data_IF_261477593290
#
_entry.id   IF_261477593290
#
_cell.length_a   1.000
_cell.length_b   1.000
_cell.length_c   1.000
_cell.angle_alpha   90.00
_cell.angle_beta   90.00
_cell.angle_gamma   90.00
#
_symmetry.space_group_name_H-M   'P 1'
#
loop_
_entity.id
_entity.type
_entity.pdbx_description
1 polymer ?
#
# COMPACT_ATOMS: atom_id res chain seq x y z
N UNK A 1 -9.28 -16.89 -2.29
CA UNK A 1 -8.19 -15.66 -2.44
C UNK A 1 -7.82 -15.17 -1.21
N UNK A 2 -6.48 -14.61 -1.55
CA UNK A 2 -5.63 -14.06 -0.43
C UNK A 2 -5.99 -12.74 -0.48
N UNK A 3 -6.52 -12.04 0.18
CA UNK A 3 -7.10 -10.24 0.22
C UNK A 3 -6.00 -9.49 -0.34
N UNK A 4 -4.86 -9.52 -0.10
CA UNK A 4 -3.95 -8.86 -0.50
C UNK A 4 -3.13 -8.90 -2.07
N UNK A 5 -3.46 -9.48 -2.60
CA UNK A 5 -2.67 -9.98 -3.99
C UNK A 5 -4.04 -9.89 -5.49
N UNK A 6 -3.94 -9.35 -6.09
CA UNK A 6 -4.51 -9.29 -7.61
C UNK A 6 -3.80 -10.59 -8.22
N UNK A 7 -4.58 -11.42 -9.31
CA UNK A 7 -4.80 -12.00 -10.20
C UNK A 7 -3.40 -11.98 -11.09
N UNK A 8 -3.14 -10.94 -11.02
CA UNK A 8 -1.67 -10.69 -11.84
C UNK A 8 -0.96 -10.56 -11.37
N UNK A 9 -0.92 -10.41 -9.90
CA UNK A 9 0.44 -10.27 -8.69
C UNK A 9 0.66 -11.82 -8.30
N UNK A 10 -0.14 -12.57 -8.73
CA UNK A 10 0.59 -14.32 -8.45
C UNK A 10 2.02 -14.79 -8.81
N UNK A 11 2.56 -14.58 -9.30
CA UNK A 11 3.87 -14.87 -9.92
C UNK A 11 4.03 -13.50 -8.95
N UNK A 12 4.51 -12.77 -8.18
CA UNK A 12 5.01 -12.17 -7.21
C UNK A 12 4.78 -12.74 -5.85
N UNK A 13 3.70 -13.04 -5.89
CA UNK A 13 2.95 -13.54 -4.64
C UNK A 13 4.29 -15.36 -4.43
N UNK A 14 4.02 -16.24 -5.19
CA UNK A 14 4.85 -17.19 -5.50
C UNK A 14 6.27 -17.15 -5.34
N UNK A 15 6.98 -16.06 -6.06
CA UNK A 15 8.27 -15.82 -5.38
C UNK A 15 8.75 -15.34 -4.59
N UNK A 16 7.43 -14.70 -3.58
CA UNK A 16 7.81 -14.15 -2.36
C UNK A 16 7.69 -15.40 -1.58
N UNK A 17 6.72 -16.10 -1.64
CA UNK A 17 6.56 -17.32 -0.87
C UNK A 17 8.07 -18.10 -0.83
N UNK A 18 8.65 -18.58 -2.04
CA UNK A 18 9.32 -19.57 -2.13
C UNK A 18 10.95 -18.86 -1.53
N UNK A 19 11.13 -17.17 -1.71
CA UNK A 19 12.09 -16.73 -0.68
C UNK A 19 11.75 -16.84 1.32
N UNK A 20 10.06 -16.56 1.38
CA UNK A 20 10.17 -16.88 2.65
C UNK A 20 10.60 -18.36 3.25
N UNK A 21 10.20 -18.99 2.17
CA UNK A 21 10.40 -20.25 2.69
C UNK A 21 11.95 -20.95 2.47
N UNK A 22 12.95 -20.23 1.88
CA UNK A 22 14.05 -20.84 1.65
C UNK A 22 15.09 -20.17 3.13
N UNK A 23 14.25 -18.97 3.48
CA UNK A 23 14.63 -18.32 4.83
C UNK A 23 14.03 -19.14 6.30
N UNK A 24 13.44 -19.62 6.03
CA UNK A 24 12.40 -20.17 7.00
C UNK A 24 13.47 -21.81 7.20
N UNK A 25 13.42 -22.35 6.03
CA UNK A 25 14.51 -23.57 5.64
C UNK A 25 16.26 -23.71 5.88
N UNK A 26 16.42 -22.40 6.68
CA UNK A 26 17.97 -22.02 7.28
C UNK A 26 18.13 -22.82 8.28
N UNK A 27 18.41 -24.48 8.11
CA UNK A 27 19.12 -25.82 8.88
C UNK A 27 20.54 -26.54 8.35
N UNK A 28 21.04 -25.63 6.71
CA UNK A 28 21.95 -25.79 6.17
C UNK A 28 23.45 -25.39 6.06
N UNK A 29 23.98 -25.40 5.30
CA UNK A 29 25.33 -24.21 4.85
C UNK A 29 25.00 -22.53 4.73
N UNK A 30 25.01 -21.85 5.58
CA UNK A 30 24.43 -19.98 5.52
C UNK A 30 24.49 -19.86 3.94
N UNK A 31 26.39 -20.16 3.31
CA UNK A 31 26.27 -19.45 3.00
C UNK A 31 26.03 -19.77 0.79
N UNK A 32 25.01 -20.83 0.78
CA UNK A 32 24.26 -21.34 -0.83
C UNK A 32 23.25 -20.42 -0.26
N UNK A 33 22.27 -20.37 0.69
CA UNK A 33 20.92 -20.30 1.02
C UNK A 33 21.26 -18.74 1.10
N UNK A 34 22.44 -17.85 1.35
CA UNK A 34 21.54 -16.31 1.16
C UNK A 34 22.29 -15.66 -0.26
N UNK A 35 22.73 -16.65 -0.92
CA UNK A 35 23.34 -15.91 -2.47
C UNK A 35 22.09 -16.49 -3.39
N UNK A 36 21.35 -17.88 -3.49
CA UNK A 36 19.92 -17.99 -3.53
C UNK A 36 18.74 -16.87 -3.24
N UNK A 37 18.68 -16.72 -2.52
CA UNK A 37 17.80 -15.61 -1.60
C UNK A 37 18.19 -14.38 -2.33
N UNK A 38 19.58 -14.03 -2.73
CA UNK A 38 19.46 -12.68 -3.27
C UNK A 38 19.15 -12.52 -4.99
N UNK A 39 19.42 -14.11 -5.41
CA UNK A 39 19.23 -14.37 -7.27
C UNK A 39 18.00 -14.00 -7.01
N UNK A 40 16.79 -15.14 -6.07
CA UNK A 40 15.11 -14.43 -5.87
C UNK A 40 14.51 -13.17 -5.80
N UNK A 41 15.62 -12.48 -5.22
CA UNK A 41 15.13 -11.42 -4.91
C UNK A 41 15.14 -10.31 -6.09
N UNK A 42 16.30 -10.46 -6.73
CA UNK A 42 16.58 -9.74 -8.00
C UNK A 42 15.59 -9.94 -8.74
N UNK A 43 15.47 -11.72 -9.12
CA UNK A 43 14.18 -11.76 -10.13
C UNK A 43 12.85 -11.50 -9.18
N UNK A 44 12.66 -11.08 -8.73
CA UNK A 44 11.07 -10.57 -8.13
C UNK A 44 10.98 -9.15 -8.39
N UNK A 45 12.24 -8.27 -8.00
CA UNK A 45 12.26 -7.35 -8.10
C UNK A 45 12.05 -6.73 -9.67
N UNK A 46 12.92 -7.16 -10.32
CA UNK A 46 12.56 -7.43 -11.99
C UNK A 46 11.15 -7.75 -12.62
N UNK A 47 10.87 -9.33 -12.23
CA UNK A 47 9.23 -9.55 -12.64
C UNK A 47 8.05 -8.58 -11.66
N UNK A 48 8.46 -7.93 -11.19
CA UNK A 48 7.50 -6.69 -10.43
C UNK A 48 7.33 -5.58 -11.63
N UNK A 49 8.70 -5.01 -11.64
CA UNK A 49 8.51 -3.89 -12.47
C UNK A 49 8.41 -4.27 -14.09
N UNK A 50 8.40 -5.18 -14.32
CA UNK A 50 7.59 -5.62 -15.87
C UNK A 50 6.48 -5.90 -15.67
N UNK A 51 6.04 -5.92 -14.52
CA UNK A 51 4.42 -6.58 -14.26
C UNK A 51 3.54 -5.26 -14.12
N UNK A 52 3.87 -4.16 -13.59
CA UNK A 52 3.76 -3.14 -13.04
C UNK A 52 4.21 -2.14 -14.37
N UNK A 53 4.82 -2.00 -15.37
CA UNK A 53 5.28 -1.56 -16.74
C UNK A 53 3.96 -1.87 -17.65
N UNK A 54 3.38 -3.06 -17.79
CA UNK A 54 2.72 -3.51 -18.45
C UNK A 54 1.29 -3.63 -18.11
N UNK A 55 0.92 -2.89 -17.30
CA UNK A 55 -0.57 -3.04 -16.79
C UNK A 55 -1.59 -2.71 -17.86
N UNK A 56 -2.49 -3.89 -17.58
CA UNK A 56 -3.91 -3.56 -18.76
C UNK A 56 -4.48 -2.27 -18.10
N UNK A 57 -5.91 -1.78 -18.60
CA UNK A 57 -6.44 -0.78 -17.98
C UNK A 57 -7.43 -1.42 -16.90
N UNK A 58 -7.90 -2.08 -17.56
CA UNK A 58 -8.80 -3.41 -16.00
C UNK A 58 -7.51 -3.11 -14.82
N UNK A 59 -6.55 -3.93 -14.69
CA UNK A 59 -5.69 -4.40 -14.20
C UNK A 59 -5.51 -2.98 -13.22
N UNK A 60 -5.08 -1.75 -13.67
CA UNK A 60 -5.23 -1.03 -13.55
C UNK A 60 -6.28 0.10 -12.81
N UNK A 61 -7.52 -0.35 -13.17
CA UNK A 61 -9.08 -0.60 -12.06
C UNK A 61 -8.85 -1.12 -11.28
N UNK A 62 -8.63 -2.81 -10.91
CA UNK A 62 -8.16 -3.82 -10.39
C UNK A 62 -7.38 -2.57 -8.92
N UNK A 63 -5.69 -2.31 -9.36
CA UNK A 63 -5.00 -1.54 -8.35
C UNK A 63 -5.71 -0.02 -7.77
N UNK A 64 -6.20 0.53 -8.31
CA UNK A 64 -7.03 1.62 -8.20
C UNK A 64 -8.15 0.91 -6.74
N UNK A 65 -8.58 -0.12 -6.70
CA UNK A 65 -9.75 -0.52 -5.81
C UNK A 65 -9.04 -1.46 -4.93
N UNK A 66 -7.75 -1.68 -4.95
CA UNK A 66 -7.17 -2.71 -4.01
C UNK A 66 -7.74 -2.28 -2.37
N UNK A 67 -7.69 -3.27 -1.54
CA UNK A 67 -8.37 -3.30 -0.73
C UNK A 67 -7.10 -2.78 0.72
N UNK A 68 -5.90 -2.99 0.32
CA UNK A 68 -4.73 -2.45 0.96
C UNK A 68 -3.93 -0.82 0.46
N UNK A 69 -4.94 -0.47 -0.22
CA UNK A 69 -4.71 1.04 -1.31
C UNK A 69 -5.15 2.24 0.08
N UNK A 70 -3.55 3.16 0.25
CA UNK A 70 -3.68 3.88 0.86
C UNK A 70 -4.44 5.05 0.78
N UNK A 71 -5.35 5.09 1.89
CA UNK A 71 -6.44 6.76 1.91
C UNK A 71 -6.03 7.90 2.61
N UNK A 72 -7.00 8.77 2.46
CA UNK A 72 -6.24 10.26 2.88
C UNK A 72 -5.89 10.67 4.35
N UNK A 73 -6.54 9.67 5.43
CA UNK A 73 -5.33 9.23 6.62
C UNK A 73 -4.16 9.17 6.69
N UNK A 74 -3.92 7.71 5.56
CA UNK A 74 -2.59 7.70 5.60
C UNK A 74 -1.75 8.42 4.94
N UNK A 75 -1.91 9.14 4.08
CA UNK A 75 -1.10 10.43 3.33
C UNK A 75 -0.70 11.71 4.40
N UNK A 76 -2.06 11.73 5.53
CA UNK A 76 -1.83 12.97 6.07
C UNK A 76 -1.02 12.38 7.13
N UNK A 77 -0.85 11.39 7.86
CA UNK A 77 -0.11 10.93 9.20
C UNK A 77 1.69 10.63 8.53
N UNK A 78 1.88 10.89 7.03
CA UNK A 78 2.84 10.52 6.33
C UNK A 78 3.70 11.84 6.02
N UNK A 79 2.60 12.68 5.20
CA UNK A 79 3.09 14.27 4.92
C UNK A 79 3.08 15.08 5.44
N UNK A 80 2.19 15.30 6.32
CA UNK A 80 1.79 16.78 7.33
C UNK A 80 1.73 16.43 8.25
N UNK A 81 2.37 17.86 9.24
CA UNK A 81 2.29 18.07 10.71
C UNK A 81 1.58 18.70 10.84
N UNK A 82 1.24 18.47 12.56
CA UNK A 82 0.21 19.02 12.80
C UNK A 82 -1.48 19.99 12.33
N UNK A 83 -1.65 18.22 12.29
CA UNK A 83 -3.14 18.40 11.39
C UNK A 83 -3.91 18.20 12.38
N UNK A 84 -4.96 19.48 12.54
CA UNK A 84 -5.78 19.32 13.08
C UNK A 84 -7.34 19.28 12.24
N UNK A 85 -8.34 17.82 12.09
CA UNK A 85 -9.30 17.98 11.53
C UNK A 85 -10.65 18.51 12.43
N UNK A 86 -11.20 19.33 11.55
CA UNK A 86 -12.39 20.20 11.38
C UNK A 86 -13.64 19.62 10.74
N UNK A 87 -14.86 19.38 12.07
CA UNK A 87 -15.79 18.33 11.72
C UNK A 87 -16.93 19.35 11.83
N UNK A 88 -18.01 18.43 10.96
CA UNK A 88 -19.41 19.11 10.63
C UNK A 88 -19.59 20.49 10.00
N UNK A 89 -20.55 20.73 9.05
CA UNK A 89 -21.02 21.41 8.12
C UNK A 89 -21.71 22.78 8.55
N UNK A 90 -21.62 22.29 10.27
CA UNK A 90 -23.09 23.60 11.03
C UNK A 90 -24.29 23.41 10.21
N UNK A 91 -24.92 22.76 9.42
CA UNK A 91 -26.15 22.83 9.19
C UNK A 91 -27.09 21.27 9.81
N UNK A 92 -26.29 20.13 9.67
CA UNK A 92 -26.81 19.21 9.33
C UNK A 92 -26.32 17.97 10.11
N UNK A 93 -24.77 17.78 9.75
CA UNK A 93 -24.31 16.46 10.46
C UNK A 93 -22.68 16.74 9.82
N UNK A 94 -21.97 15.90 10.69
CA UNK A 94 -20.45 15.74 10.31
C UNK A 94 -20.16 14.29 9.75
N UNK A 95 -20.06 14.42 8.20
CA UNK A 95 -20.17 12.93 6.88
C UNK A 95 -18.72 12.26 7.31
N UNK A 96 -18.52 11.44 7.76
CA UNK A 96 -17.62 10.65 8.05
C UNK A 96 -16.91 10.13 6.20
N UNK A 97 -17.46 10.53 5.62
CA UNK A 97 -17.01 10.28 4.23
C UNK A 97 -15.71 11.04 3.52
N UNK A 98 -15.98 12.17 4.34
CA UNK A 98 -15.14 13.63 3.85
C UNK A 98 -14.33 13.80 4.85
N UNK A 99 -13.03 13.92 4.77
CA UNK A 99 -11.81 14.47 6.44
C UNK A 99 -11.25 15.70 5.52
N UNK A 100 -11.55 16.79 6.43
CA UNK A 100 -10.73 17.97 5.97
C UNK A 100 -10.14 18.61 7.88
N UNK A 101 -9.43 19.92 7.17
CA UNK A 101 -8.46 20.06 8.71
C UNK A 101 -7.62 21.14 8.12
N UNK A 102 -6.82 21.94 9.24
CA UNK A 102 -5.69 22.32 8.80
C UNK A 102 -4.51 21.72 9.44
N UNK A 103 -3.21 21.88 8.54
CA UNK A 103 -2.13 21.03 8.57
C UNK A 103 -1.20 21.95 8.27
N UNK A 104 0.19 21.18 8.17
CA UNK A 104 1.61 21.94 8.05
C UNK A 104 1.89 20.89 6.53
N UNK A 105 2.58 21.63 5.46
CA UNK A 105 3.48 20.93 5.05
C UNK A 105 4.90 21.43 5.36
N UNK A 106 6.12 21.21 5.73
CA UNK A 106 7.04 22.21 5.31
C UNK A 106 7.17 23.66 5.95
N UNK A 107 6.61 23.58 7.30
CA UNK A 107 6.55 25.14 7.91
C UNK A 107 5.02 25.66 7.19
N UNK A 108 4.24 25.15 6.01
CA UNK A 108 3.80 26.06 5.69
C UNK A 108 2.31 25.51 5.77
N UNK A 109 1.41 26.64 6.57
CA UNK A 109 0.32 26.01 6.87
C UNK A 109 -0.80 25.75 5.79
N UNK A 110 -1.60 24.93 5.38
CA UNK A 110 -2.49 24.43 4.36
C UNK A 110 -3.92 23.81 5.07
N UNK A 111 -5.02 24.15 4.43
CA UNK A 111 -5.67 23.22 4.15
C UNK A 111 -6.02 21.99 3.45
N UNK A 112 -6.35 20.76 4.05
CA UNK A 112 -6.65 19.43 3.30
C UNK A 112 -7.90 19.42 3.86
N UNK A 113 -8.37 18.66 2.17
CA UNK A 113 -10.02 17.95 2.61
C UNK A 113 -9.63 16.27 0.93
N UNK A 114 -10.21 15.48 1.57
CA UNK A 114 -9.93 14.45 0.97
C UNK A 114 -11.23 13.17 1.43
N UNK A 115 -11.20 12.10 0.66
CA UNK A 115 -12.30 11.36 1.16
C UNK A 115 -11.64 10.33 1.59
N UNK A 116 -12.38 9.84 2.82
CA UNK A 116 -12.22 8.92 3.70
C UNK A 116 -12.89 7.71 3.84
N UNK A 117 -12.25 6.32 2.87
CA UNK A 117 -13.20 5.08 2.63
C UNK A 117 -12.83 4.40 3.87
N UNK A 118 -13.68 3.37 4.71
CA UNK A 118 -13.85 2.73 5.62
C UNK A 118 -12.32 1.68 5.21
N UNK A 119 -11.49 1.18 6.29
CA UNK A 119 -10.82 -0.15 5.81
C UNK A 119 -11.74 -1.47 6.32
N UNK A 120 -12.84 -1.13 6.99
CA UNK A 120 -13.57 -2.35 7.45
C UNK A 120 -14.66 -2.03 6.93
N UNK A 121 -15.95 -3.42 6.38
CA UNK A 121 -16.85 -3.08 6.47
C UNK A 121 -18.02 -3.14 7.72
N UNK A 122 -17.47 -2.81 8.67
CA UNK A 122 -18.43 -2.58 10.30
C UNK A 122 -18.79 -1.67 9.93
#
# INVERSE_FOLDING_TARGET
MNPNYLDFEQPIADLEAKIQELRNASAGPAVNVEAEVHALQDKLRLRTAQIFRNLTSWQVLQLARHPSRPYTADYLRIIFDEFQELAGDRAFADDKAIMGGLARINGRSVMVIGHQKGRDTK
#
